data_IF_942629458624
#
_entry.id   IF_942629458624
#
_cell.length_a   1.000
_cell.length_b   1.000
_cell.length_c   1.000
_cell.angle_alpha   90.00
_cell.angle_beta   90.00
_cell.angle_gamma   90.00
#
_symmetry.space_group_name_H-M   'P 1'
#
loop_
_entity.id
_entity.type
_entity.pdbx_description
1 polymer ?
#
# COMPACT_ATOMS: atom_id res chain seq x y z
N UNK A 1 -7.99 -25.36 -19.64
CA UNK A 1 -8.32 -24.36 -18.60
C UNK A 1 -7.84 -23.18 -18.56
N UNK A 2 -8.74 -21.87 -18.77
CA UNK A 2 -7.19 -20.84 -18.55
C UNK A 2 -7.27 -19.88 -17.25
N UNK A 3 -5.92 -20.14 -17.09
CA UNK A 3 -5.53 -19.62 -16.07
C UNK A 3 -5.89 -18.25 -16.03
N UNK A 4 -6.44 -17.89 -15.24
CA UNK A 4 -6.39 -16.28 -14.67
C UNK A 4 -5.16 -16.00 -13.88
N UNK A 5 -4.80 -14.89 -14.75
CA UNK A 5 -3.50 -14.56 -14.29
C UNK A 5 -3.84 -14.35 -12.76
N UNK A 6 -2.65 -14.45 -11.82
CA UNK A 6 -3.24 -14.05 -10.27
C UNK A 6 -3.02 -12.03 -10.29
N UNK A 7 -3.93 -11.51 -10.06
CA UNK A 7 -4.37 -10.21 -9.76
C UNK A 7 -3.37 -9.65 -9.26
N UNK A 8 -2.41 -8.80 -9.89
CA UNK A 8 -1.08 -8.02 -9.57
C UNK A 8 -1.46 -7.45 -7.92
N UNK A 9 -0.44 -7.90 -7.17
CA UNK A 9 -0.26 -7.51 -5.74
C UNK A 9 -0.81 -5.61 -5.44
N UNK A 10 -0.31 -4.76 -7.12
CA UNK A 10 -0.42 -3.42 -6.86
C UNK A 10 -2.13 -3.02 -7.18
N UNK A 11 -2.64 -4.48 -7.47
CA UNK A 11 -4.68 -4.20 -8.14
C UNK A 11 -5.02 -4.32 -6.44
N UNK A 12 -4.22 -5.74 -5.76
CA UNK A 12 -4.88 -5.66 -4.64
C UNK A 12 -5.32 -4.53 -3.91
N UNK A 13 -3.85 -3.86 -3.45
CA UNK A 13 -3.14 -2.64 -2.72
C UNK A 13 -4.28 -1.51 -2.63
N UNK A 14 -4.53 -1.22 -4.26
CA UNK A 14 -5.40 -0.58 -4.10
C UNK A 14 -6.70 -0.20 -4.45
N UNK A 15 -7.20 -1.69 -4.37
CA UNK A 15 -8.67 -2.18 -4.13
C UNK A 15 -8.72 -1.91 -2.25
N UNK A 16 -8.14 -2.59 -1.66
CA UNK A 16 -8.31 -2.41 -0.65
C UNK A 16 -7.68 -1.15 -0.38
N UNK A 17 -6.99 -0.17 -0.38
CA UNK A 17 -7.21 1.51 -0.03
C UNK A 17 -8.46 2.07 -0.29
N UNK A 18 -9.30 1.36 -1.38
CA UNK A 18 -10.61 2.03 -2.31
C UNK A 18 -11.42 1.43 -1.35
N UNK A 19 -11.64 0.09 -1.02
CA UNK A 19 -12.69 -0.37 -0.06
C UNK A 19 -12.70 0.39 1.56
N UNK A 20 -11.52 1.08 1.66
CA UNK A 20 -11.45 1.56 2.99
C UNK A 20 -10.90 3.08 3.05
N UNK A 21 -11.51 3.80 1.91
CA UNK A 21 -12.01 5.42 1.45
C UNK A 21 -10.42 5.99 1.72
N UNK A 22 -9.16 5.40 2.15
CA UNK A 22 -7.82 5.53 1.86
C UNK A 22 -7.50 6.10 1.15
N UNK A 23 -7.90 5.48 -0.31
CA UNK A 23 -7.33 5.73 -1.62
C UNK A 23 -7.45 7.20 -1.87
N UNK A 24 -8.71 7.70 -1.42
CA UNK A 24 -9.03 9.37 -1.40
C UNK A 24 -8.29 10.23 -0.93
N UNK A 25 -8.01 9.58 0.62
CA UNK A 25 -6.49 10.45 1.55
C UNK A 25 -5.53 10.63 1.14
N UNK A 26 -5.11 9.66 0.62
CA UNK A 26 -3.68 9.54 0.19
C UNK A 26 -3.61 10.43 -1.34
N UNK A 27 -4.38 10.05 -2.25
CA UNK A 27 -4.63 10.84 -3.47
C UNK A 27 -4.71 12.28 -3.57
N UNK A 28 -5.56 12.45 -2.01
CA UNK A 28 -5.64 13.91 -2.12
C UNK A 28 -4.00 14.67 -1.29
N UNK A 29 -3.82 14.04 -0.71
CA UNK A 29 -2.94 14.13 0.45
C UNK A 29 -3.40 15.55 1.95
N UNK A 30 -4.76 15.38 1.44
CA UNK A 30 -5.55 16.85 2.20
C UNK A 30 -4.62 16.33 3.62
N UNK A 31 -4.46 16.97 4.32
CA UNK A 31 -4.11 17.48 5.98
C UNK A 31 -5.40 17.37 6.28
N UNK A 32 -5.87 16.74 7.61
CA UNK A 32 -6.92 17.10 8.59
C UNK A 32 -6.85 18.39 8.68
N UNK A 33 -7.92 19.14 8.67
CA UNK A 33 -8.30 20.58 9.47
C UNK A 33 -7.35 20.59 10.39
N UNK A 34 -6.76 21.24 11.17
CA UNK A 34 -6.30 22.26 12.52
C UNK A 34 -7.34 21.48 13.14
N UNK A 35 -7.29 21.36 14.58
CA UNK A 35 -7.54 21.44 15.62
C UNK A 35 -8.19 22.69 16.10
N UNK A 36 -9.38 23.08 16.00
CA UNK A 36 -9.77 24.54 16.98
C UNK A 36 -8.93 24.57 18.42
N UNK A 37 -9.10 26.00 18.53
CA UNK A 37 -8.67 26.35 19.83
C UNK A 37 -8.71 26.06 21.15
N UNK A 38 -9.84 25.12 21.12
CA UNK A 38 -10.75 24.96 22.21
C UNK A 38 -11.24 23.11 21.93
N UNK A 39 -10.39 22.19 21.40
CA UNK A 39 -11.01 21.10 20.94
C UNK A 39 -11.53 20.48 22.30
N UNK A 40 -12.83 19.71 21.89
CA UNK A 40 -13.32 18.51 23.21
C UNK A 40 -12.80 17.67 23.17
N UNK A 41 -12.51 16.44 23.69
CA UNK A 41 -11.63 15.14 23.72
C UNK A 41 -12.90 14.35 22.62
N UNK A 42 -13.86 14.17 22.22
CA UNK A 42 -14.02 13.53 21.12
C UNK A 42 -13.44 14.19 19.83
N UNK A 43 -13.26 15.39 19.94
CA UNK A 43 -12.48 16.08 18.28
C UNK A 43 -11.27 15.30 18.56
N UNK A 44 -10.52 15.61 19.42
CA UNK A 44 -8.81 15.56 19.25
C UNK A 44 -8.81 13.44 18.82
N UNK A 45 -9.44 12.68 19.77
CA UNK A 45 -10.20 11.42 18.91
C UNK A 45 -10.21 11.34 17.32
N UNK A 46 -11.28 12.01 17.01
CA UNK A 46 -11.32 12.09 15.56
C UNK A 46 -10.49 12.47 14.63
N UNK A 47 -9.49 13.65 14.88
CA UNK A 47 -8.69 13.86 14.55
C UNK A 47 -7.71 13.15 14.16
N UNK A 48 -7.24 12.19 15.66
CA UNK A 48 -5.78 11.73 15.67
C UNK A 48 -6.49 10.21 14.73
N UNK A 49 -7.49 9.60 14.52
CA UNK A 49 -8.29 8.69 14.38
C UNK A 49 -8.51 8.80 12.38
N UNK A 50 -8.25 10.17 12.07
CA UNK A 50 -8.02 10.56 10.49
C UNK A 50 -6.64 10.40 10.30
N UNK A 51 -5.67 11.24 10.79
CA UNK A 51 -4.36 11.49 10.86
C UNK A 51 -3.83 9.67 10.96
N UNK A 52 -4.21 8.68 11.62
CA UNK A 52 -4.26 7.08 11.32
C UNK A 52 -4.57 6.16 9.73
N UNK A 53 -5.95 7.42 9.60
CA UNK A 53 -6.19 6.94 8.42
C UNK A 53 -5.33 6.92 7.47
N UNK A 54 -4.54 8.27 7.32
CA UNK A 54 -4.05 8.51 6.12
C UNK A 54 -2.64 7.75 6.39
N UNK A 55 -1.86 7.77 7.82
CA UNK A 55 -0.82 6.86 7.57
C UNK A 55 -0.90 5.45 7.28
N UNK A 56 -2.31 5.08 7.36
CA UNK A 56 -2.34 3.46 7.23
C UNK A 56 -2.47 3.21 5.73
N UNK A 57 -3.10 4.06 5.29
CA UNK A 57 -3.29 4.15 3.41
C UNK A 57 -1.57 4.40 2.80
N UNK A 58 -0.86 5.43 3.33
CA UNK A 58 0.24 5.78 2.93
C UNK A 58 1.48 4.34 3.26
N UNK A 59 1.14 3.86 4.55
CA UNK A 59 2.07 2.74 4.66
C UNK A 59 1.53 1.13 3.90
N UNK A 60 0.50 1.26 3.42
CA UNK A 60 0.30 0.14 2.45
C UNK A 60 0.76 0.41 1.22
N UNK A 61 0.67 1.63 0.67
CA UNK A 61 1.45 1.67 -0.62
C UNK A 61 2.49 1.43 -0.77
N UNK A 62 3.52 2.04 0.30
CA UNK A 62 4.95 2.02 0.17
C UNK A 62 5.46 0.16 0.62
N UNK A 63 4.40 -0.34 1.14
CA UNK A 63 4.59 -1.88 1.53
C UNK A 63 4.69 -2.74 0.38
N UNK A 64 3.34 -2.20 -0.91
CA UNK A 64 2.79 -2.85 -1.65
C UNK A 64 4.11 -2.32 -2.80
N UNK A 65 4.70 -1.17 -2.65
CA UNK A 65 5.58 -1.19 -3.90
C UNK A 65 7.22 -1.41 -3.20
N UNK A 66 7.22 -1.28 -1.98
CA UNK A 66 8.44 -2.66 -1.24
C UNK A 66 8.12 -4.13 -2.09
N UNK A 67 6.89 -4.70 -1.37
CA UNK A 67 7.23 -5.83 -2.22
C UNK A 67 7.44 -6.54 -3.33
N UNK A 68 7.08 -5.44 -4.58
CA UNK A 68 7.18 -5.54 -5.61
C UNK A 68 8.20 -5.26 -6.08
N UNK A 69 9.27 -4.67 -5.57
CA UNK A 69 10.39 -4.12 -5.24
C UNK A 69 11.54 -5.83 -4.94
N UNK A 70 10.85 -6.23 -3.90
CA UNK A 70 11.59 -7.03 -2.92
C UNK A 70 11.47 -8.63 -4.00
N UNK A 71 9.87 -8.88 -4.30
CA UNK A 71 9.79 -10.08 -5.60
C UNK A 71 10.59 -10.08 -6.74
N UNK A 72 10.69 -8.45 -6.88
CA UNK A 72 11.57 -8.24 -8.62
C UNK A 72 13.13 -8.86 -8.10
N UNK A 73 13.70 -8.26 -6.95
CA UNK A 73 15.00 -9.06 -6.65
C UNK A 73 14.94 -10.31 -6.91
N UNK A 74 14.44 -11.10 -6.03
CA UNK A 74 14.50 -11.98 -5.38
C UNK A 74 14.37 -13.10 -6.53
N UNK A 75 13.46 -12.14 -7.73
CA UNK A 75 13.17 -13.13 -8.79
C UNK A 75 14.37 -12.87 -9.78
N UNK A 76 15.00 -11.91 -9.64
CA UNK A 76 16.13 -11.80 -10.82
C UNK A 76 17.58 -12.81 -10.10
N UNK A 77 17.29 -12.97 -8.99
CA UNK A 77 18.46 -13.41 -8.61
C UNK A 77 18.11 -15.03 -9.19
N UNK A 78 17.05 -15.43 -9.23
CA UNK A 78 16.40 -16.82 -9.76
C UNK A 78 16.41 -17.15 -11.56
N UNK A 79 16.59 -16.18 -11.65
CA UNK A 79 17.23 -16.23 -13.29
C UNK A 79 18.87 -16.21 -13.68
N UNK A 80 19.60 -15.88 -12.80
CA UNK A 80 20.87 -16.39 -12.60
C UNK A 80 21.30 -18.03 -12.28
N UNK A 81 20.47 -18.81 -11.73
CA UNK A 81 20.19 -20.14 -11.62
C UNK A 81 19.58 -21.28 -12.90
N UNK A 82 18.82 -20.61 -13.15
CA UNK A 82 18.17 -21.32 -14.59
C UNK A 82 18.92 -20.86 -15.75
N UNK A 83 19.50 -20.28 -15.87
CA UNK A 83 20.66 -20.02 -17.23
C UNK A 83 21.88 -21.46 -16.65
N UNK A 84 21.86 -21.86 -15.89
CA UNK A 84 23.11 -22.97 -15.25
C UNK A 84 22.96 -23.67 -15.05
N UNK A 85 21.54 -24.63 -15.32
CA UNK A 85 20.89 -25.82 -15.42
C UNK A 85 20.80 -25.93 -16.78
N UNK A 86 20.51 -25.68 -17.86
CA UNK A 86 20.34 -25.65 -19.41
C UNK A 86 21.68 -26.12 -20.03
N UNK A 87 22.91 -25.85 -19.51
CA UNK A 87 24.05 -26.49 -20.26
C UNK A 87 24.95 -27.90 -19.51
N UNK A 88 23.81 -28.88 -19.04
CA UNK A 88 24.44 -30.23 -18.60
C UNK A 88 23.30 -31.12 -19.18
#
# INVERSE_FOLDING_TARGET
MSFSPPPSPVVKMKTYLQAHDLWNIVENDAEPPPLRANPTIAQIRHHSEDCAKKHKGMACLQNGVSNVIFTRIMACDCNGLNSRLSEQ
#
